data_IF_636970212691
#
_entry.id   IF_636970212691
#
_cell.length_a   1.000
_cell.length_b   1.000
_cell.length_c   1.000
_cell.angle_alpha   90.00
_cell.angle_beta   90.00
_cell.angle_gamma   90.00
#
_symmetry.space_group_name_H-M   'P 1'
#
loop_
_entity.id
_entity.type
_entity.pdbx_description
1 polymer ?
#
# COMPACT_ATOMS: atom_id res chain seq x y z
N UNK A 1 -5.43 5.67 6.16
CA UNK A 1 -3.91 5.93 6.65
C UNK A 1 -2.91 5.60 5.51
N UNK A 2 -1.78 6.17 5.80
CA UNK A 2 -0.61 6.67 4.52
C UNK A 2 -0.17 4.79 4.41
N UNK A 3 -0.46 4.45 3.16
CA UNK A 3 0.02 3.15 2.60
C UNK A 3 1.31 3.60 2.53
N UNK A 4 1.84 4.88 2.06
CA UNK A 4 3.37 5.36 1.77
C UNK A 4 4.39 4.89 2.80
N UNK A 5 4.01 4.35 4.18
CA UNK A 5 5.04 3.81 4.80
C UNK A 5 5.69 2.82 4.31
N UNK A 6 4.94 1.34 4.06
CA UNK A 6 5.74 0.38 3.04
C UNK A 6 6.37 -0.32 1.99
N UNK A 7 6.33 1.19 1.49
CA UNK A 7 7.09 1.25 0.46
C UNK A 7 8.29 2.30 0.09
N UNK A 8 9.59 1.82 -0.03
CA UNK A 8 10.76 2.76 -0.54
C UNK A 8 10.65 2.77 -2.23
N UNK A 9 11.13 4.29 -2.66
CA UNK A 9 11.17 4.41 -3.54
C UNK A 9 12.87 4.14 -3.59
N UNK A 10 13.30 3.69 -4.91
CA UNK A 10 15.07 2.51 -4.92
C UNK A 10 15.08 3.21 -6.76
N UNK A 11 16.61 3.40 -6.36
CA UNK A 11 16.65 3.02 -8.32
C UNK A 11 17.73 2.35 -8.01
N UNK A 12 17.63 1.15 -9.38
CA UNK A 12 18.27 -0.02 -9.31
C UNK A 12 18.63 -0.30 -10.91
N UNK A 13 19.52 -1.29 -11.24
CA UNK A 13 20.25 -1.00 -12.33
C UNK A 13 20.03 -2.59 -12.67
N UNK A 14 19.87 -2.98 -13.90
CA UNK A 14 20.06 -3.98 -14.33
C UNK A 14 20.31 -4.32 -16.00
N UNK A 15 20.92 -5.80 -16.40
CA UNK A 15 21.13 -6.09 -17.62
C UNK A 15 20.15 -6.59 -18.64
N UNK A 16 19.59 -6.05 -19.24
CA UNK A 16 18.59 -6.44 -20.82
C UNK A 16 19.42 -7.16 -21.80
N UNK A 17 19.07 -8.28 -22.00
CA UNK A 17 19.66 -8.83 -23.51
C UNK A 17 18.50 -8.90 -24.59
N UNK A 18 18.64 -8.34 -25.42
CA UNK A 18 17.38 -8.23 -26.45
C UNK A 18 18.22 -8.03 -28.08
N UNK A 19 17.36 -9.10 -28.83
CA UNK A 19 17.93 -9.81 -29.88
C UNK A 19 17.99 -8.59 -31.14
N UNK A 20 18.87 -8.88 -31.63
CA UNK A 20 18.87 -7.69 -32.80
C UNK A 20 18.26 -7.31 -33.41
N UNK A 21 17.19 -7.85 -33.76
CA UNK A 21 15.89 -7.49 -34.68
C UNK A 21 14.82 -6.80 -34.00
N UNK A 22 15.01 -6.97 -32.82
CA UNK A 22 14.11 -5.77 -31.96
C UNK A 22 14.35 -4.48 -31.57
N UNK A 23 15.46 -3.99 -31.89
CA UNK A 23 16.15 -3.23 -31.95
C UNK A 23 15.62 -2.15 -32.89
N UNK A 24 14.83 -0.72 -32.16
CA UNK A 24 13.95 0.13 -33.36
C UNK A 24 14.14 1.16 -32.74
N UNK A 25 13.43 1.97 -33.46
CA UNK A 25 13.32 3.80 -33.21
C UNK A 25 12.87 3.79 -31.44
N UNK A 26 12.09 2.91 -31.08
CA UNK A 26 11.40 2.89 -30.01
C UNK A 26 11.84 2.03 -28.98
N UNK A 27 13.17 1.99 -28.77
CA UNK A 27 13.80 1.27 -27.91
C UNK A 27 13.91 1.09 -26.38
N UNK A 28 13.44 2.95 -25.99
CA UNK A 28 12.75 3.26 -24.67
C UNK A 28 10.86 2.46 -23.96
N UNK A 29 10.78 2.34 -25.17
CA UNK A 29 9.30 1.67 -24.66
C UNK A 29 9.93 0.30 -24.94
N UNK A 30 10.17 -0.51 -25.27
CA UNK A 30 10.28 -1.66 -25.58
C UNK A 30 11.11 -2.33 -24.38
N UNK A 31 12.66 -1.44 -23.92
CA UNK A 31 13.58 -1.90 -22.24
C UNK A 31 12.55 -1.58 -21.12
N UNK A 32 11.27 -0.60 -21.37
CA UNK A 32 10.83 -0.22 -20.07
C UNK A 32 9.56 -1.21 -19.90
N UNK A 33 9.20 -1.70 -20.93
CA UNK A 33 7.89 -3.02 -21.39
C UNK A 33 8.84 -4.40 -20.44
N UNK A 34 9.64 -4.84 -20.83
CA UNK A 34 10.76 -5.69 -20.66
C UNK A 34 11.26 -6.00 -19.15
N UNK A 35 11.51 -4.72 -18.50
CA UNK A 35 11.93 -4.76 -17.24
C UNK A 35 10.36 -4.93 -16.56
N UNK A 36 9.24 -4.32 -16.69
CA UNK A 36 8.16 -4.08 -15.86
C UNK A 36 7.83 -5.34 -16.05
N UNK A 37 8.05 -6.46 -17.08
CA UNK A 37 7.13 -7.57 -17.33
C UNK A 37 8.15 -8.34 -16.16
N UNK A 38 9.34 -7.95 -16.26
CA UNK A 38 10.82 -8.36 -15.48
C UNK A 38 10.65 -8.84 -14.21
N UNK A 39 9.89 -7.66 -13.47
CA UNK A 39 10.07 -7.03 -11.97
C UNK A 39 8.98 -6.55 -11.34
N UNK A 40 7.76 -6.28 -12.03
CA UNK A 40 6.50 -6.28 -11.33
C UNK A 40 5.87 -6.61 -10.71
N UNK A 41 5.49 -6.91 -9.37
CA UNK A 41 4.92 -7.97 -8.89
C UNK A 41 5.21 -9.38 -7.98
N UNK A 42 6.85 -9.17 -8.56
CA UNK A 42 7.64 -10.17 -7.70
C UNK A 42 8.70 -9.52 -6.57
N UNK A 43 9.00 -10.78 -5.94
CA UNK A 43 10.17 -10.41 -4.88
C UNK A 43 11.66 -10.46 -5.45
N UNK A 44 12.37 -9.47 -5.96
CA UNK A 44 14.05 -9.01 -6.25
C UNK A 44 14.55 -9.29 -4.93
N UNK A 45 15.98 -8.72 -4.64
CA UNK A 45 17.01 -9.06 -3.27
C UNK A 45 16.44 -7.72 -2.83
N UNK A 46 16.09 -6.56 -3.02
CA UNK A 46 15.49 -5.68 -2.21
C UNK A 46 14.17 -5.56 -1.82
N UNK A 47 13.44 -6.35 -2.26
CA UNK A 47 11.79 -6.59 -1.39
C UNK A 47 10.79 -6.95 -2.83
N UNK A 48 9.75 -6.42 -2.51
CA UNK A 48 8.36 -6.97 -3.40
C UNK A 48 7.99 -5.45 -4.49
N UNK A 49 8.28 -5.83 -5.51
CA UNK A 49 7.92 -4.23 -6.58
C UNK A 49 6.60 -4.25 -6.82
N UNK A 50 6.07 -3.20 -6.68
CA UNK A 50 5.23 -2.37 -6.66
C UNK A 50 4.88 -2.26 -8.46
N UNK A 51 3.26 -3.06 -8.51
CA UNK A 51 3.13 -3.32 -9.98
C UNK A 51 2.38 -1.79 -10.26
N UNK A 52 2.96 -1.64 -11.70
CA UNK A 52 3.13 -0.14 -12.39
C UNK A 52 3.64 1.06 -11.65
N UNK A 53 4.84 0.91 -10.66
CA UNK A 53 6.02 1.89 -10.33
C UNK A 53 7.05 1.76 -11.33
N UNK A 54 7.17 0.73 -12.06
CA UNK A 54 8.65 0.55 -12.67
C UNK A 54 8.98 2.04 -13.95
N UNK A 55 9.82 2.77 -13.97
CA UNK A 55 9.97 3.58 -14.54
C UNK A 55 11.46 3.87 -15.22
N UNK A 56 11.64 3.61 -16.38
CA UNK A 56 12.89 3.76 -17.03
C UNK A 56 14.11 4.99 -17.09
N UNK A 57 14.57 5.21 -16.48
CA UNK A 57 15.60 6.71 -16.39
C UNK A 57 16.54 6.79 -17.15
N UNK A 58 17.90 5.79 -17.70
CA UNK A 58 18.31 5.77 -18.61
C UNK A 58 18.98 4.23 -18.96
N UNK A 59 19.81 4.28 -20.08
CA UNK A 59 20.18 3.08 -20.82
C UNK A 59 21.09 3.32 -21.58
N UNK A 60 22.45 2.42 -21.38
CA UNK A 60 23.42 2.56 -21.97
C UNK A 60 23.93 2.09 -23.44
N UNK A 61 24.69 2.29 -24.41
CA UNK A 61 24.61 2.15 -25.64
C UNK A 61 24.51 0.42 -26.30
N UNK A 62 24.54 -0.13 -25.68
CA UNK A 62 24.11 -1.55 -25.52
C UNK A 62 25.92 -2.75 -26.28
N UNK A 63 26.14 -3.46 -25.98
CA UNK A 63 27.47 -4.29 -26.33
C UNK A 63 26.66 -5.22 -26.75
N UNK A 64 27.35 -5.77 -28.58
CA UNK A 64 27.17 -6.32 -29.12
C UNK A 64 27.25 -8.16 -28.56
N UNK A 65 26.50 -8.75 -28.48
CA UNK A 65 27.38 -10.36 -27.97
C UNK A 65 26.45 -10.96 -28.90
N UNK A 66 27.21 -11.98 -29.93
CA UNK A 66 26.74 -13.04 -30.74
C UNK A 66 25.36 -12.50 -31.71
N UNK A 67 24.11 -12.76 -31.42
CA UNK A 67 23.09 -11.83 -32.32
C UNK A 67 22.06 -11.29 -31.20
N UNK A 68 22.65 -10.92 -29.63
CA UNK A 68 22.04 -10.69 -28.92
C UNK A 68 22.90 -8.92 -28.27
N UNK A 69 22.07 -7.53 -28.01
CA UNK A 69 22.44 -6.49 -27.69
C UNK A 69 22.11 -6.53 -26.12
N UNK A 70 23.39 -6.29 -25.06
CA UNK A 70 23.16 -6.48 -23.77
C UNK A 70 22.90 -5.15 -23.64
N UNK A 71 22.35 -4.55 -22.83
CA UNK A 71 22.14 -2.76 -22.72
C UNK A 71 21.96 -3.01 -21.39
N UNK A 72 22.73 -1.99 -20.39
CA UNK A 72 22.42 -1.96 -19.06
C UNK A 72 21.64 -0.38 -18.99
N UNK A 73 20.28 -1.11 -17.85
CA UNK A 73 19.40 -0.03 -17.80
C UNK A 73 19.60 0.25 -16.21
N UNK A 74 18.93 1.71 -16.13
CA UNK A 74 18.68 2.45 -15.14
C UNK A 74 17.43 2.99 -14.68
N UNK A 75 16.25 1.99 -14.39
CA UNK A 75 15.51 2.23 -13.41
C UNK A 75 14.70 3.18 -12.11
N UNK A 76 13.84 3.34 -12.02
CA UNK A 76 12.99 3.68 -10.36
C UNK A 76 12.04 2.93 -9.86
N UNK A 77 11.54 2.31 -9.17
CA UNK A 77 10.30 1.45 -8.56
C UNK A 77 9.93 2.00 -7.24
N UNK A 78 8.80 1.57 -6.93
CA UNK A 78 8.60 1.77 -5.29
C UNK A 78 8.46 -0.31 -4.86
N UNK A 79 9.76 -0.05 -3.85
CA UNK A 79 10.09 -1.42 -3.46
C UNK A 79 9.32 -1.68 -1.82
N UNK A 80 8.04 -2.43 -1.80
CA UNK A 80 8.30 -2.86 -0.41
C UNK A 80 8.71 -3.89 0.53
N UNK A 81 9.30 -3.62 1.64
CA UNK A 81 10.28 -4.49 2.51
C UNK A 81 9.73 -4.21 3.98
N UNK A 82 9.90 -4.90 5.10
CA UNK A 82 9.27 -4.78 6.02
C UNK A 82 11.00 -4.67 7.22
N UNK A 83 10.71 -4.65 8.04
CA UNK A 83 12.08 -4.84 9.31
C UNK A 83 11.69 -5.05 10.31
N UNK A 84 12.28 -5.71 11.19
CA UNK A 84 11.66 -5.97 12.37
C UNK A 84 11.27 -5.07 13.34
N UNK A 85 9.67 -4.86 14.36
CA UNK A 85 9.73 -3.78 14.76
C UNK A 85 8.75 -3.16 14.29
N UNK A 86 8.29 -2.97 12.73
CA UNK A 86 7.77 -1.97 11.98
C UNK A 86 6.23 -2.26 12.39
N UNK A 87 5.58 -1.50 12.46
CA UNK A 87 4.33 -1.41 12.81
C UNK A 87 3.02 -1.07 11.33
N UNK A 88 2.14 -1.73 11.40
CA UNK A 88 1.29 -1.51 9.88
C UNK A 88 -0.27 -2.09 10.32
N UNK A 89 -1.11 -1.63 9.43
CA UNK A 89 -2.55 -2.32 9.31
C UNK A 89 -2.64 -3.11 8.75
N UNK A 90 -3.57 -4.45 8.93
CA UNK A 90 -3.57 -5.27 7.81
C UNK A 90 -5.01 -5.65 7.77
N UNK A 91 -5.41 -6.19 6.60
CA UNK A 91 -7.26 -6.92 6.95
C UNK A 91 -6.76 -8.41 7.39
N UNK A 92 -7.54 -9.09 8.17
CA UNK A 92 -7.74 -10.27 8.18
C UNK A 92 -8.44 -11.21 7.26
N UNK A 93 -8.24 -11.97 6.57
CA UNK A 93 -8.13 -12.82 5.56
C UNK A 93 -9.02 -14.15 5.89
N UNK A 94 -8.45 -14.93 6.48
CA UNK A 94 -8.49 -16.30 7.22
C UNK A 94 -8.30 -16.97 8.50
N UNK A 95 -9.21 -16.68 9.79
CA UNK A 95 -8.41 -17.39 11.13
C UNK A 95 -9.04 -18.81 11.40
N UNK A 96 -7.63 -19.37 11.68
CA UNK A 96 -7.50 -21.25 11.94
C UNK A 96 -6.95 -21.30 13.09
N UNK A 97 -6.84 -22.45 13.70
CA UNK A 97 -6.53 -22.82 15.19
C UNK A 97 -5.51 -22.73 15.52
N UNK A 98 -4.77 -22.33 14.27
CA UNK A 98 -2.84 -22.14 14.31
C UNK A 98 -2.77 -20.73 14.76
N UNK A 99 -3.62 -19.80 13.49
CA UNK A 99 -2.85 -18.26 13.51
C UNK A 99 -4.24 -17.78 13.17
N UNK A 100 -4.08 -16.54 12.83
CA UNK A 100 -4.61 -15.40 11.32
C UNK A 100 -3.74 -15.13 10.59
N UNK A 101 -4.23 -15.37 9.25
CA UNK A 101 -3.41 -14.83 8.31
C UNK A 101 -4.40 -13.69 7.50
N UNK A 102 -3.74 -12.49 7.41
CA UNK A 102 -3.51 -11.33 7.10
C UNK A 102 -2.74 -10.78 5.93
N UNK A 103 -4.01 -9.60 5.25
CA UNK A 103 -3.01 -9.14 4.43
C UNK A 103 -2.72 -7.56 4.03
N UNK A 104 -2.12 -6.99 3.47
CA UNK A 104 -2.28 -5.70 2.95
C UNK A 104 -3.69 -5.37 2.61
N UNK A 105 -4.47 -3.96 2.55
CA UNK A 105 -5.72 -3.44 2.27
C UNK A 105 -5.03 -2.81 0.40
N UNK A 106 -4.70 -3.66 -0.43
CA UNK A 106 -4.04 -3.04 -1.86
C UNK A 106 -4.67 -4.56 -2.79
N UNK A 107 -4.40 -4.25 -4.34
CA UNK A 107 -5.36 -4.88 -5.55
C UNK A 107 -4.46 -6.34 -4.74
N UNK A 108 -2.91 -6.05 -4.91
CA UNK A 108 -1.66 -6.89 -5.11
C UNK A 108 -1.21 -6.75 -3.57
N UNK A 109 -1.45 -7.47 -2.30
CA UNK A 109 -0.96 -7.34 -1.20
C UNK A 109 0.77 -7.90 -1.27
N UNK A 110 1.56 -7.45 -1.25
CA UNK A 110 3.11 -7.47 -0.96
C UNK A 110 3.23 -8.02 0.15
N UNK A 111 2.23 -8.48 1.41
CA UNK A 111 2.40 -8.80 2.59
C UNK A 111 1.72 -9.94 2.71
N UNK A 112 2.12 -11.24 2.82
CA UNK A 112 1.33 -11.74 3.69
C UNK A 112 1.14 -11.96 5.01
N UNK A 113 0.89 -11.68 6.00
CA UNK A 113 1.06 -11.91 7.60
C UNK A 113 -0.10 -13.18 8.23
N UNK A 114 1.46 -13.92 8.90
CA UNK A 114 0.83 -14.87 9.80
C UNK A 114 1.48 -14.23 11.59
N UNK A 115 0.27 -14.27 11.92
CA UNK A 115 0.34 -13.74 13.53
C UNK A 115 -0.42 -15.09 13.92
N UNK A 116 0.99 -16.46 14.89
CA UNK A 116 0.57 -16.88 15.54
C UNK A 116 0.13 -17.16 16.91
N UNK A 117 -1.06 -17.67 17.07
CA UNK A 117 -1.53 -18.26 18.02
C UNK A 117 -1.45 -18.34 19.49
N UNK A 118 0.09 -19.45 19.36
CA UNK A 118 0.66 -20.01 20.80
C UNK A 118 1.87 -18.16 21.54
N UNK A 119 1.52 -17.13 20.26
CA UNK A 119 2.38 -16.35 20.93
C UNK A 119 1.20 -15.02 21.63
N UNK A 120 0.30 -15.46 21.22
CA UNK A 120 -1.32 -14.55 22.03
C UNK A 120 -2.37 -15.67 23.14
N UNK A 121 -1.81 -16.50 23.50
CA UNK A 121 -2.51 -16.92 24.61
C UNK A 121 -3.25 -16.74 25.44
N UNK A 122 -2.73 -15.46 26.25
CA UNK A 122 -3.00 -14.96 27.08
C UNK A 122 -4.19 -13.34 26.69
N UNK A 123 -3.40 -13.34 25.17
CA UNK A 123 -4.50 -11.91 24.33
C UNK A 123 -6.35 -12.65 24.20
N UNK A 124 -6.93 -11.82 25.21
CA UNK A 124 -8.16 -11.77 24.98
C UNK A 124 -9.15 -11.13 23.40
N UNK A 125 -8.06 -10.31 22.86
CA UNK A 125 -8.43 -9.73 21.65
C UNK A 125 -8.57 -10.51 20.34
N UNK A 126 -7.53 -11.14 20.80
CA UNK A 126 -7.34 -12.32 19.65
C UNK A 126 -8.21 -13.19 19.49
N UNK A 127 -9.29 -13.10 20.81
CA UNK A 127 -10.22 -14.38 20.61
C UNK A 127 -11.67 -13.52 19.55
N UNK A 128 -11.68 -12.20 19.99
CA UNK A 128 -12.73 -11.03 19.40
C UNK A 128 -12.65 -10.86 17.97
N UNK A 129 -11.73 -11.40 17.36
CA UNK A 129 -10.97 -11.00 15.78
C UNK A 129 -11.87 -11.74 15.27
N UNK A 130 -12.39 -10.70 13.52
CA UNK A 130 -13.26 -11.61 13.26
C UNK A 130 -12.78 -11.29 11.77
N UNK A 131 -13.24 -12.29 10.52
CA UNK A 131 -12.58 -12.15 8.98
C UNK A 131 -13.04 -10.91 8.50
N UNK A 132 -11.93 -9.92 7.70
CA UNK A 132 -12.23 -8.79 7.31
C UNK A 132 -12.06 -7.60 8.28
N UNK A 133 -11.68 -7.91 9.56
CA UNK A 133 -11.43 -6.80 10.56
C UNK A 133 -9.70 -6.19 10.29
N UNK A 134 -10.09 -4.89 10.48
CA UNK A 134 -8.55 -4.15 10.25
C UNK A 134 -7.53 -4.23 11.89
N UNK A 135 -6.48 -5.12 11.55
CA UNK A 135 -5.78 -5.03 12.55
C UNK A 135 -4.41 -4.56 12.85
N UNK A 136 -3.85 -4.38 13.21
CA UNK A 136 -2.30 -3.38 13.87
C UNK A 136 -1.27 -4.81 14.41
N UNK A 137 -0.54 -4.52 13.89
CA UNK A 137 0.48 -5.71 13.70
C UNK A 137 2.18 -5.06 13.89
N UNK A 138 2.86 -5.64 14.62
CA UNK A 138 4.37 -5.59 14.66
C UNK A 138 5.19 -6.65 14.46
N UNK A 139 5.74 -6.16 13.14
CA UNK A 139 6.53 -7.34 12.80
C UNK A 139 7.59 -8.17 13.58
N UNK A 140 7.81 -9.06 13.42
CA UNK A 140 8.51 -10.15 14.44
C UNK A 140 10.06 -10.18 13.47
N UNK A 141 9.32 -11.10 12.22
CA UNK A 141 10.30 -11.21 11.17
C UNK A 141 9.36 -11.13 10.02
N UNK A 142 10.31 -11.41 8.64
CA UNK A 142 10.31 -11.87 7.38
C UNK A 142 10.93 -13.11 6.38
N UNK A 143 10.03 -13.38 5.61
CA UNK A 143 10.96 -14.50 4.71
C UNK A 143 10.40 -14.22 2.93
N UNK A 144 11.04 -14.24 2.42
CA UNK A 144 10.96 -14.35 0.73
C UNK A 144 12.00 -14.61 0.46
N UNK A 145 11.94 -15.17 -1.21
CA UNK A 145 12.61 -15.63 -1.77
C UNK A 145 12.51 -14.81 -3.27
N UNK A 146 13.56 -14.99 -4.55
CA UNK A 146 13.74 -14.62 -6.00
C UNK A 146 12.59 -14.83 -5.92
N UNK A 147 11.62 -13.81 -7.12
CA UNK A 147 10.88 -14.45 -7.55
C UNK A 147 9.37 -14.62 -6.83
N UNK A 148 9.57 -14.69 -5.51
CA UNK A 148 7.95 -14.96 -4.46
C UNK A 148 7.06 -13.64 -5.49
N UNK A 149 5.55 -14.12 -5.47
CA UNK A 149 4.62 -12.82 -5.52
C UNK A 149 4.36 -12.22 -4.40
N UNK A 150 4.91 -12.88 -3.25
CA UNK A 150 4.58 -12.02 -1.42
C UNK A 150 5.81 -12.24 -1.25
N UNK A 151 5.94 -10.88 0.24
CA UNK A 151 7.11 -11.49 1.08
C UNK A 151 6.07 -11.93 2.00
N UNK A 152 6.32 -13.03 3.07
CA UNK A 152 5.88 -13.83 4.12
C UNK A 152 6.17 -12.98 5.25
N UNK A 153 5.42 -12.74 6.19
CA UNK A 153 5.60 -11.86 7.17
C UNK A 153 5.25 -12.35 8.41
N UNK A 154 5.62 -12.78 9.81
CA UNK A 154 6.14 -13.30 10.68
C UNK A 154 5.33 -12.33 11.97
N UNK A 155 4.28 -11.74 12.74
CA UNK A 155 4.11 -10.41 13.45
C UNK A 155 2.98 -10.80 14.87
N UNK A 156 3.35 -10.08 15.21
CA UNK A 156 2.52 -10.04 16.94
C UNK A 156 1.23 -8.99 16.80
N UNK A 157 0.10 -9.35 17.39
CA UNK A 157 -0.87 -8.86 17.15
C UNK A 157 -0.82 -7.15 18.33
N UNK A 158 -0.73 -6.17 17.90
CA UNK A 158 -0.93 -4.82 19.16
C UNK A 158 -2.62 -4.32 19.55
N UNK A 159 -3.48 -4.46 18.18
CA UNK A 159 -4.44 -3.88 18.48
C UNK A 159 -5.50 -4.39 16.85
N UNK A 160 -6.73 -4.10 17.88
CA UNK A 160 -7.74 -4.54 16.31
C UNK A 160 -8.81 -3.13 16.45
N UNK A 161 -8.58 -2.43 15.09
CA UNK A 161 -9.15 -1.11 15.07
C UNK A 161 -11.06 -1.81 14.51
N UNK A 162 -11.43 -1.83 14.98
CA UNK A 162 -12.99 -2.29 14.96
C UNK A 162 -13.59 -1.44 14.38
N UNK A 163 -13.96 -1.62 12.93
CA UNK A 163 -14.89 -0.12 12.34
C UNK A 163 -16.12 0.41 12.94
N UNK A 164 -16.64 0.04 14.52
CA UNK A 164 -17.84 0.39 14.96
C UNK A 164 -17.35 1.91 15.70
N UNK A 165 -16.14 2.19 16.10
CA UNK A 165 -15.60 3.53 16.79
C UNK A 165 -15.46 4.54 15.88
N UNK A 166 -15.42 4.55 14.71
CA UNK A 166 -15.02 5.52 14.11
C UNK A 166 -16.26 5.97 13.33
N UNK A 167 -18.18 5.49 13.95
CA UNK A 167 -19.16 6.21 13.80
C UNK A 167 -19.68 6.58 14.50
N UNK A 168 -19.29 6.03 16.19
CA UNK A 168 -19.81 7.19 17.10
C UNK A 168 -18.84 8.32 17.56
N UNK A 169 -17.30 8.28 16.67
CA UNK A 169 -17.01 9.83 16.75
C UNK A 169 -17.38 10.95 16.05
N UNK A 170 -18.09 10.23 14.69
CA UNK A 170 -18.56 11.49 13.94
C UNK A 170 -20.13 11.81 13.98
N UNK A 171 -21.15 11.17 15.25
CA UNK A 171 -22.44 11.82 15.55
C UNK A 171 -22.39 12.48 16.91
N UNK A 172 -21.21 12.38 17.60
CA UNK A 172 -20.62 13.18 18.44
C UNK A 172 -20.43 14.57 17.86
N UNK A 173 -19.87 14.75 17.00
CA UNK A 173 -19.70 16.24 16.16
C UNK A 173 -20.66 17.12 15.60
N UNK A 174 -21.56 16.34 15.38
CA UNK A 174 -22.69 16.91 14.58
C UNK A 174 -23.97 17.75 15.24
N UNK A 175 -23.82 17.01 16.62
CA UNK A 175 -24.80 17.46 17.81
C UNK A 175 -24.46 19.13 18.48
N UNK A 176 -23.16 19.43 18.25
CA UNK A 176 -22.51 20.76 18.96
C UNK A 176 -22.69 21.93 17.62
N UNK A 177 -22.92 21.55 16.16
CA UNK A 177 -22.98 22.36 15.13
C UNK A 177 -24.48 23.24 15.29
N UNK A 178 -25.87 22.23 15.56
CA UNK A 178 -26.71 22.53 15.24
C UNK A 178 -27.30 23.37 16.06
N UNK A 179 -26.72 24.14 16.98
CA UNK A 179 -27.25 24.99 18.44
C UNK A 179 -27.04 26.73 17.69
N UNK A 180 -26.26 26.83 16.62
CA UNK A 180 -25.62 28.21 16.51
C UNK A 180 -26.52 29.12 15.57
N UNK A 181 -27.34 28.68 14.60
CA UNK A 181 -27.97 29.12 13.49
C UNK A 181 -29.26 29.74 13.56
N UNK A 182 -30.27 29.13 14.56
CA UNK A 182 -31.27 30.06 14.54
C UNK A 182 -32.18 31.17 15.01
N UNK A 183 -30.44 31.71 15.52
CA UNK A 183 -31.11 33.14 16.00
C UNK A 183 -30.74 34.55 15.13
N UNK A 184 -30.47 34.17 14.04
CA UNK A 184 -30.31 35.49 13.29
C UNK A 184 -31.10 36.23 12.21
N UNK A 185 -31.50 35.00 11.84
CA UNK A 185 -32.48 34.92 10.93
C UNK A 185 -34.09 36.46 10.64
N UNK A 186 -34.49 36.47 12.27
CA UNK A 186 -35.63 36.96 12.83
C UNK A 186 -35.50 38.44 12.60
N UNK A 187 -34.01 39.32 12.38
CA UNK A 187 -34.19 40.69 12.46
C UNK A 187 -33.89 41.46 11.12
N UNK A 188 -33.98 40.74 9.95
CA UNK A 188 -33.86 41.16 8.49
C UNK A 188 -35.28 41.69 7.68
N UNK A 189 -36.18 40.95 8.32
CA UNK A 189 -37.46 41.08 7.71
C UNK A 189 -38.36 42.21 8.47
N UNK A 190 -37.90 43.50 9.13
CA UNK A 190 -38.70 44.79 9.71
C UNK A 190 -38.26 45.89 9.16
N UNK A 191 -37.27 46.02 7.96
CA UNK A 191 -36.75 46.65 7.63
C UNK A 191 -37.03 47.46 6.01
N UNK A 192 -37.92 47.16 5.09
CA UNK A 192 -38.36 47.14 4.23
C UNK A 192 -40.05 47.45 3.50
N UNK A 193 -40.55 47.99 4.17
CA UNK A 193 -41.73 48.95 4.08
C UNK A 193 -41.74 49.98 4.96
N UNK A 194 -41.15 51.12 4.38
CA UNK A 194 -41.22 52.47 4.80
C UNK A 194 -40.98 53.24 3.88
N UNK A 195 -40.67 53.11 3.08
CA UNK A 195 -40.63 54.52 1.46
C UNK A 195 -40.81 54.19 0.21
N UNK A 196 -42.28 54.17 0.17
CA UNK A 196 -42.94 54.70 -1.13
C UNK A 196 -44.40 55.41 -0.47
N UNK A 197 -44.34 56.64 -0.47
CA UNK A 197 -45.67 57.41 -0.55
C UNK A 197 -45.45 58.95 -0.51
N UNK A 198 -44.74 59.24 -1.49
CA UNK A 198 -44.97 60.83 -1.41
C UNK A 198 -44.21 61.47 -2.91
#
# INVERSE_FOLDING_TARGET
MSINKIYSKVMLSDKIEINFKNINSEIYNTLEKIIKKKVEGICIDEGFVKIGSVNLISYSSGELFSNNVAIDVIYECFVANTVESMTFDCIVKSITKVGIRAEINETVSPFVVFIARDHHFDNELFSKINENDIINVRVLGQRYELNNKFISVIAELIDVNNHETSKAKLEDTEDLVGGINETKSKNIAKKKNNSKLK
#
